data_IF_443050912322
#
_entry.id   IF_443050912322
#
_cell.length_a   1.000
_cell.length_b   1.000
_cell.length_c   1.000
_cell.angle_alpha   90.00
_cell.angle_beta   90.00
_cell.angle_gamma   90.00
#
_symmetry.space_group_name_H-M   'P 1'
#
loop_
_entity.id
_entity.type
_entity.pdbx_description
1 polymer ?
#
# COMPACT_ATOMS: atom_id res chain seq x y z
N UNK A 1 -27.03 -53.03 -19.02
CA UNK A 1 -26.09 -54.32 -19.65
C UNK A 1 -25.04 -54.63 -18.77
N UNK A 2 -25.56 -56.17 -18.63
CA UNK A 2 -24.40 -56.99 -17.84
C UNK A 2 -24.13 -57.91 -18.71
N UNK A 3 -22.83 -58.14 -18.83
CA UNK A 3 -21.70 -59.35 -19.57
C UNK A 3 -21.19 -59.89 -18.28
N UNK A 4 -20.85 -61.65 -19.04
CA UNK A 4 -20.74 -62.25 -17.35
C UNK A 4 -18.91 -62.33 -17.22
N UNK A 5 -18.67 -63.43 -16.42
CA UNK A 5 -17.35 -64.32 -15.95
C UNK A 5 -17.56 -65.53 -16.51
N UNK A 6 -16.46 -66.16 -16.30
CA UNK A 6 -16.43 -67.68 -16.58
C UNK A 6 -15.69 -68.06 -18.38
N UNK A 7 -14.88 -69.17 -18.57
CA UNK A 7 -14.55 -70.46 -17.92
C UNK A 7 -12.83 -70.47 -18.66
N UNK A 8 -12.26 -71.51 -17.14
CA UNK A 8 -11.40 -72.54 -17.21
C UNK A 8 -10.20 -73.00 -18.91
N UNK A 9 -9.16 -73.00 -18.77
CA UNK A 9 -8.51 -74.29 -19.06
C UNK A 9 -7.18 -74.11 -18.28
N UNK A 10 -6.15 -74.49 -17.57
CA UNK A 10 -6.01 -75.78 -16.54
C UNK A 10 -4.63 -76.82 -17.31
N UNK A 11 -3.87 -77.01 -16.73
CA UNK A 11 -2.96 -78.03 -16.87
C UNK A 11 -1.92 -78.32 -18.11
N UNK A 12 -0.28 -77.58 -18.01
CA UNK A 12 0.40 -78.47 -18.39
C UNK A 12 1.49 -78.33 -17.56
N UNK A 13 1.69 -79.50 -16.87
CA UNK A 13 3.08 -79.45 -15.73
C UNK A 13 4.25 -80.59 -16.17
N UNK A 14 5.30 -80.49 -15.50
CA UNK A 14 6.57 -80.95 -15.41
C UNK A 14 6.82 -81.77 -16.42
N UNK A 15 8.19 -81.13 -16.82
CA UNK A 15 9.35 -81.67 -17.46
C UNK A 15 10.55 -80.39 -17.94
N UNK A 16 11.51 -80.23 -17.70
CA UNK A 16 12.48 -81.05 -17.07
C UNK A 16 13.39 -80.43 -15.51
N UNK A 17 14.09 -81.11 -15.18
CA UNK A 17 14.87 -81.11 -14.41
C UNK A 17 16.48 -80.94 -14.16
N UNK A 18 17.54 -80.18 -13.70
CA UNK A 18 18.87 -80.67 -13.34
C UNK A 18 19.53 -80.39 -14.35
N UNK A 19 20.14 -79.36 -14.37
CA UNK A 19 21.81 -79.58 -14.62
C UNK A 19 22.31 -77.88 -13.86
N UNK A 20 22.61 -78.27 -12.28
CA UNK A 20 24.52 -78.74 -11.80
C UNK A 20 25.41 -77.65 -12.22
N UNK A 21 25.25 -76.62 -11.13
CA UNK A 21 26.55 -75.80 -10.52
C UNK A 21 27.83 -75.98 -11.41
N UNK A 22 28.08 -74.92 -11.87
CA UNK A 22 29.66 -74.09 -11.48
C UNK A 22 28.96 -72.60 -11.45
N UNK A 23 30.20 -72.05 -10.70
CA UNK A 23 31.72 -72.79 -9.75
C UNK A 23 32.28 -71.75 -10.08
N UNK A 24 32.58 -70.23 -10.07
CA UNK A 24 33.82 -69.69 -10.32
C UNK A 24 33.48 -68.61 -8.22
N UNK A 25 35.09 -68.69 -8.16
CA UNK A 25 35.38 -68.00 -6.89
C UNK A 25 35.89 -66.68 -7.34
N UNK A 26 35.57 -65.87 -6.36
CA UNK A 26 35.92 -64.47 -6.42
C UNK A 26 36.64 -63.90 -5.32
N UNK A 27 38.14 -63.37 -5.30
CA UNK A 27 38.96 -63.39 -4.44
C UNK A 27 39.01 -61.82 -3.94
N UNK A 28 38.58 -61.42 -2.55
CA UNK A 28 38.87 -59.66 -2.04
C UNK A 28 40.23 -59.61 -2.44
N UNK A 29 40.33 -58.31 -3.14
CA UNK A 29 41.36 -57.91 -2.94
C UNK A 29 41.40 -56.42 -2.02
N UNK A 30 42.32 -56.03 -1.62
CA UNK A 30 42.17 -55.16 -0.63
C UNK A 30 41.48 -53.69 -0.73
N UNK A 31 40.76 -52.81 -0.13
CA UNK A 31 40.60 -51.94 0.02
C UNK A 31 41.42 -50.48 0.08
N UNK A 32 42.01 -50.08 -1.38
CA UNK A 32 42.04 -48.57 -1.55
C UNK A 32 40.86 -47.39 -1.60
N UNK A 33 41.33 -46.15 -0.62
CA UNK A 33 40.14 -45.53 -0.31
C UNK A 33 39.88 -44.79 -1.19
N UNK A 34 38.59 -44.65 -1.68
CA UNK A 34 37.37 -43.87 -2.10
C UNK A 34 36.52 -44.71 -2.25
N UNK A 35 35.11 -43.94 -1.64
CA UNK A 35 34.13 -44.52 -1.22
C UNK A 35 33.04 -43.74 -2.33
N UNK A 36 33.07 -44.40 -3.20
CA UNK A 36 32.33 -44.54 -4.79
C UNK A 36 31.40 -45.23 -4.16
N UNK A 37 30.06 -45.09 -3.19
CA UNK A 37 29.28 -45.29 -2.60
C UNK A 37 27.81 -46.10 -4.08
N UNK A 38 27.61 -47.28 -4.51
CA UNK A 38 26.87 -48.10 -5.20
C UNK A 38 25.50 -47.82 -4.92
N UNK A 39 25.17 -46.34 -5.33
CA UNK A 39 23.88 -45.92 -5.46
C UNK A 39 23.40 -47.05 -6.70
N UNK A 40 21.67 -46.97 -6.19
CA UNK A 40 20.56 -47.95 -6.91
C UNK A 40 20.68 -47.99 -8.51
N UNK A 41 20.81 -49.34 -9.05
CA UNK A 41 19.97 -49.25 -10.63
C UNK A 41 19.08 -48.92 -10.78
N UNK A 42 18.70 -47.69 -10.46
CA UNK A 42 17.06 -47.23 -10.34
C UNK A 42 17.19 -45.69 -10.32
N UNK A 43 17.73 -45.32 -11.69
CA UNK A 43 17.54 -43.43 -11.88
C UNK A 43 18.43 -42.35 -11.58
N UNK A 44 18.77 -42.35 -10.04
CA UNK A 44 19.20 -41.62 -9.56
C UNK A 44 20.99 -41.28 -10.03
N UNK A 45 21.23 -42.49 -11.43
CA UNK A 45 22.30 -42.23 -12.14
C UNK A 45 22.42 -41.41 -13.03
N UNK A 46 21.11 -40.78 -13.34
CA UNK A 46 20.95 -39.89 -14.41
C UNK A 46 21.43 -38.35 -14.10
N UNK A 47 21.09 -37.82 -12.47
CA UNK A 47 21.32 -37.00 -11.95
C UNK A 47 22.98 -36.42 -11.49
N UNK A 48 23.39 -37.45 -12.28
CA UNK A 48 24.76 -37.20 -11.71
C UNK A 48 25.58 -35.40 -12.22
N UNK A 49 25.49 -34.49 -11.78
CA UNK A 49 25.74 -33.37 -11.78
C UNK A 49 24.47 -32.43 -10.79
N UNK A 50 23.85 -33.06 -10.41
CA UNK A 50 22.16 -32.00 -9.88
C UNK A 50 22.38 -32.09 -8.16
N UNK A 51 23.78 -31.58 -7.55
CA UNK A 51 24.16 -32.06 -6.39
C UNK A 51 22.71 -30.73 -5.51
N UNK A 52 22.42 -31.60 -4.45
CA UNK A 52 21.40 -30.49 -3.76
C UNK A 52 21.68 -29.41 -3.19
N UNK A 53 22.78 -28.97 -3.02
CA UNK A 53 23.55 -27.44 -2.68
C UNK A 53 23.20 -26.51 -3.82
N UNK A 54 23.42 -27.06 -4.79
CA UNK A 54 23.46 -25.76 -6.22
C UNK A 54 21.86 -25.93 -6.57
N UNK A 55 20.97 -26.53 -6.19
CA UNK A 55 19.17 -26.00 -6.31
C UNK A 55 18.73 -25.24 -5.50
N UNK A 56 19.13 -24.89 -4.71
CA UNK A 56 19.04 -23.77 -3.20
C UNK A 56 20.12 -22.83 -3.47
N UNK A 57 21.06 -22.76 -4.37
CA UNK A 57 21.75 -21.21 -5.00
C UNK A 57 21.09 -20.17 -5.25
N UNK A 58 21.09 -19.21 -4.75
CA UNK A 58 20.23 -17.70 -4.97
C UNK A 58 20.37 -17.66 -6.29
N UNK A 59 21.15 -17.43 -7.41
CA UNK A 59 21.24 -17.15 -8.54
C UNK A 59 20.53 -18.47 -9.74
N UNK A 60 20.65 -19.67 -8.92
CA UNK A 60 19.75 -21.03 -9.55
C UNK A 60 18.15 -20.97 -9.11
N UNK A 61 17.60 -20.78 -8.39
CA UNK A 61 16.23 -19.96 -7.66
C UNK A 61 15.87 -18.63 -8.90
N UNK A 62 16.79 -17.72 -8.67
CA UNK A 62 16.39 -16.36 -9.25
C UNK A 62 16.13 -17.00 -11.05
N UNK A 63 17.26 -17.65 -11.50
CA UNK A 63 17.69 -17.76 -12.78
C UNK A 63 16.04 -18.96 -13.32
N UNK A 64 15.66 -19.71 -12.20
CA UNK A 64 14.36 -20.70 -12.17
C UNK A 64 12.89 -19.19 -12.62
N UNK A 65 12.79 -18.11 -11.42
CA UNK A 65 11.81 -17.73 -11.51
C UNK A 65 11.85 -16.36 -12.71
N UNK A 66 13.14 -16.44 -13.15
CA UNK A 66 13.34 -15.09 -14.09
C UNK A 66 12.52 -16.25 -15.38
N UNK A 67 12.95 -17.55 -15.80
CA UNK A 67 12.73 -18.36 -16.91
C UNK A 67 11.57 -18.53 -16.77
N UNK A 68 10.51 -18.42 -15.38
CA UNK A 68 9.12 -18.48 -15.42
C UNK A 68 8.38 -17.32 -15.89
N UNK A 69 8.86 -16.15 -15.66
CA UNK A 69 8.44 -14.90 -15.91
C UNK A 69 8.44 -14.54 -17.41
N UNK A 70 9.73 -15.03 -18.15
CA UNK A 70 9.70 -14.68 -19.32
C UNK A 70 8.89 -15.91 -20.47
N UNK A 71 8.62 -17.08 -19.66
CA UNK A 71 7.64 -17.71 -20.63
C UNK A 71 6.06 -17.31 -20.14
N UNK A 72 6.13 -15.91 -19.72
CA UNK A 72 4.66 -15.53 -18.52
C UNK A 72 3.99 -16.46 -17.64
N UNK A 73 4.45 -17.59 -17.53
CA UNK A 73 4.11 -18.29 -16.25
C UNK A 73 3.86 -17.57 -15.35
N UNK A 74 3.25 -16.53 -14.67
CA UNK A 74 3.65 -15.63 -13.88
C UNK A 74 3.04 -16.10 -13.04
N UNK A 75 2.22 -17.18 -12.87
CA UNK A 75 1.81 -18.20 -11.18
C UNK A 75 2.93 -19.23 -10.55
N UNK A 76 3.95 -19.20 -11.43
CA UNK A 76 4.86 -20.27 -10.86
C UNK A 76 6.62 -19.52 -11.00
N UNK A 77 6.51 -18.39 -11.06
CA UNK A 77 7.55 -17.48 -11.32
C UNK A 77 7.17 -16.77 -9.74
N UNK A 78 5.71 -16.37 -9.29
CA UNK A 78 5.56 -16.06 -8.06
C UNK A 78 6.09 -16.87 -6.73
N UNK A 79 5.67 -18.02 -7.43
CA UNK A 79 6.45 -18.99 -5.89
C UNK A 79 7.66 -19.06 -6.20
N UNK A 80 8.41 -18.97 -7.37
CA UNK A 80 10.13 -19.14 -7.26
C UNK A 80 11.01 -18.03 -6.97
N UNK A 81 10.14 -16.94 -6.85
CA UNK A 81 10.63 -15.84 -6.38
C UNK A 81 10.28 -15.28 -4.59
N UNK A 82 8.93 -16.10 -4.25
CA UNK A 82 8.09 -16.17 -3.05
C UNK A 82 9.91 -17.20 -2.45
N UNK A 83 10.33 -18.34 -2.74
CA UNK A 83 11.02 -18.98 -2.54
C UNK A 83 12.96 -19.08 -2.31
N UNK A 84 12.94 -17.65 -3.28
CA UNK A 84 14.08 -17.24 -3.32
C UNK A 84 14.47 -16.03 -1.78
N UNK A 85 13.25 -15.69 -1.56
CA UNK A 85 12.65 -14.95 -0.48
C UNK A 85 12.89 -15.33 0.86
N UNK A 86 11.91 -16.43 0.57
CA UNK A 86 12.26 -17.51 2.22
C UNK A 86 13.11 -17.97 2.44
N UNK A 87 14.05 -18.53 1.49
CA UNK A 87 15.39 -19.01 2.17
C UNK A 87 16.51 -17.77 1.95
N UNK A 88 16.86 -16.58 1.41
CA UNK A 88 17.93 -15.47 0.90
C UNK A 88 17.10 -14.16 0.73
N UNK A 89 16.44 -14.04 2.14
CA UNK A 89 15.70 -12.64 2.65
C UNK A 89 16.53 -11.63 2.25
N UNK A 90 18.07 -11.85 2.89
CA UNK A 90 19.10 -10.77 2.77
C UNK A 90 20.05 -10.83 2.24
N UNK A 91 19.95 -11.29 0.60
CA UNK A 91 20.43 -11.21 -0.74
C UNK A 91 20.61 -9.61 -1.22
N UNK A 92 21.65 -9.50 -2.04
CA UNK A 92 21.26 -8.35 -3.14
C UNK A 92 20.44 -8.22 -4.10
N UNK A 93 19.61 -9.75 -4.51
CA UNK A 93 18.29 -9.91 -5.55
C UNK A 93 17.27 -9.32 -4.83
N UNK A 94 16.91 -9.60 -3.59
CA UNK A 94 15.75 -9.59 -2.66
C UNK A 94 15.28 -8.54 -3.28
N UNK A 95 15.25 -7.37 -3.17
CA UNK A 95 14.36 -6.41 -3.54
C UNK A 95 14.16 -6.95 -4.99
N UNK A 96 14.85 -6.73 -5.92
CA UNK A 96 14.61 -7.37 -7.31
C UNK A 96 13.32 -8.54 -7.11
N UNK A 97 13.25 -9.60 -6.60
CA UNK A 97 12.53 -10.64 -6.28
C UNK A 97 11.10 -10.31 -6.11
N UNK A 98 11.34 -9.33 -4.57
CA UNK A 98 9.88 -8.53 -4.05
C UNK A 98 9.21 -7.75 -5.04
N UNK A 99 10.10 -7.12 -6.15
CA UNK A 99 9.58 -6.27 -7.07
C UNK A 99 8.96 -7.46 -8.23
N UNK A 100 9.40 -8.38 -8.49
CA UNK A 100 9.08 -9.00 -9.62
C UNK A 100 7.63 -9.92 -9.22
N UNK A 101 7.64 -10.19 -7.59
CA UNK A 101 6.22 -10.63 -7.57
C UNK A 101 5.42 -9.23 -7.50
N UNK A 102 5.36 -8.58 -7.18
CA UNK A 102 4.29 -7.41 -7.55
C UNK A 102 4.40 -7.13 -8.84
N UNK A 103 5.45 -6.93 -10.04
CA UNK A 103 5.11 -7.36 -11.72
C UNK A 103 4.40 -8.65 -12.26
N UNK A 104 4.74 -9.54 -11.52
CA UNK A 104 4.17 -10.83 -12.07
C UNK A 104 2.15 -11.03 -11.44
N UNK A 105 1.88 -10.47 -10.30
CA UNK A 105 0.76 -9.88 -10.25
C UNK A 105 -0.05 -8.66 -11.04
N UNK A 106 0.57 -8.09 -11.44
CA UNK A 106 0.29 -6.70 -12.00
C UNK A 106 -0.15 -7.14 -13.46
N UNK A 107 0.85 -8.39 -13.97
CA UNK A 107 0.77 -8.99 -15.79
C UNK A 107 -0.30 -9.90 -15.87
N UNK A 108 -0.70 -10.63 -14.23
CA UNK A 108 -1.93 -11.51 -14.46
C UNK A 108 -3.27 -11.01 -14.82
N UNK A 109 -3.76 -9.38 -14.45
CA UNK A 109 -4.46 -8.82 -14.87
C UNK A 109 -4.70 -8.42 -15.92
N UNK A 110 -5.74 -8.18 -17.03
CA UNK A 110 -5.79 -8.36 -18.53
C UNK A 110 -6.81 -7.44 -18.49
N UNK A 111 -7.87 -7.08 -18.38
CA UNK A 111 -9.13 -5.81 -19.14
C UNK A 111 -9.89 -5.77 -17.45
N UNK A 112 -10.60 -4.64 -17.58
CA UNK A 112 -11.66 -4.44 -16.28
C UNK A 112 -12.74 -4.84 -16.56
N UNK A 113 -13.25 -5.67 -16.61
CA UNK A 113 -14.36 -6.60 -16.77
C UNK A 113 -13.93 -7.92 -16.02
N UNK A 114 -12.21 -8.36 -16.06
CA UNK A 114 -12.42 -9.30 -15.37
C UNK A 114 -11.85 -9.44 -13.40
N UNK A 115 -11.63 -9.98 -13.06
CA UNK A 115 -11.40 -10.30 -11.45
C UNK A 115 -9.83 -9.10 -10.95
N UNK A 116 -9.95 -8.48 -10.01
CA UNK A 116 -9.18 -7.75 -9.59
C UNK A 116 -8.46 -8.03 -8.73
N UNK A 117 -8.36 -8.88 -8.17
CA UNK A 117 -7.56 -9.27 -6.95
C UNK A 117 -6.48 -9.61 -7.61
N UNK A 118 -5.55 -9.48 -8.52
CA UNK A 118 -4.10 -9.51 -9.01
C UNK A 118 -3.88 -8.15 -8.92
N UNK A 119 -4.41 -6.93 -9.15
CA UNK A 119 -4.30 -5.51 -9.13
C UNK A 119 -4.40 -5.41 -7.37
N UNK A 120 -4.74 -6.05 -6.62
CA UNK A 120 -4.81 -5.81 -4.90
C UNK A 120 -3.59 -6.36 -4.55
N UNK A 121 -3.35 -7.82 -5.08
CA UNK A 121 -2.12 -8.41 -4.88
C UNK A 121 -0.96 -7.65 -5.18
N UNK A 122 -0.64 -6.73 -6.34
CA UNK A 122 0.46 -6.42 -6.98
C UNK A 122 0.66 -4.85 -6.23
N UNK A 123 -0.37 -4.45 -5.77
CA UNK A 123 -0.55 -3.18 -4.89
C UNK A 123 0.50 -3.90 -3.69
N UNK A 124 -0.33 -4.66 -3.08
CA UNK A 124 0.37 -5.27 -1.56
C UNK A 124 1.79 -5.65 -1.79
N UNK A 125 2.26 -6.12 -2.43
CA UNK A 125 3.55 -6.69 -2.91
C UNK A 125 4.93 -5.19 -3.43
N UNK A 126 4.00 -4.41 -3.91
CA UNK A 126 4.81 -3.18 -4.17
C UNK A 126 4.90 -2.32 -2.78
N UNK A 127 4.15 -2.40 -1.92
CA UNK A 127 4.05 -1.72 -0.87
C UNK A 127 4.82 -2.14 0.72
N UNK A 128 4.81 -3.92 0.25
CA UNK A 128 5.73 -4.91 0.98
C UNK A 128 7.52 -4.11 0.88
N UNK A 129 7.78 -4.20 -0.96
CA UNK A 129 9.01 -3.39 -1.76
C UNK A 129 9.27 -2.28 -0.99
N UNK A 130 8.86 -1.20 -0.95
CA UNK A 130 8.51 0.05 -0.23
C UNK A 130 9.11 -0.05 1.46
N UNK A 131 8.57 -0.70 2.04
CA UNK A 131 8.53 -0.92 3.40
C UNK A 131 9.77 -2.17 4.00
N UNK A 132 10.02 -2.87 3.19
CA UNK A 132 11.19 -3.73 3.39
C UNK A 132 12.57 -3.62 2.70
N UNK A 133 12.72 -2.57 1.64
CA UNK A 133 13.23 -2.19 0.81
C UNK A 133 13.65 -0.65 0.35
N UNK A 134 13.40 0.03 0.77
CA UNK A 134 13.44 1.25 0.95
C UNK A 134 14.58 1.66 0.17
N UNK A 135 14.46 3.08 -0.58
CA UNK A 135 16.02 3.70 -1.59
C UNK A 135 16.01 2.27 -2.30
N UNK A 136 15.70 1.27 -2.57
CA UNK A 136 15.80 0.34 -3.99
C UNK A 136 15.92 0.79 -5.39
N UNK A 137 16.74 0.31 -6.89
CA UNK A 137 16.38 0.81 -7.73
C UNK A 137 15.08 0.82 -8.23
N UNK A 138 13.87 0.03 -7.60
CA UNK A 138 12.69 -0.79 -8.07
C UNK A 138 11.41 0.53 -7.78
N UNK A 139 11.95 1.01 -6.78
CA UNK A 139 11.04 2.06 -6.11
C UNK A 139 10.28 3.01 -7.19
N UNK A 140 10.94 3.88 -7.64
CA UNK A 140 10.27 5.37 -8.15
C UNK A 140 8.96 3.83 -9.55
N UNK A 141 9.36 2.95 -10.04
CA UNK A 141 9.16 2.14 -11.20
C UNK A 141 7.74 1.32 -10.27
N UNK A 142 7.82 0.76 -9.07
CA UNK A 142 6.82 0.24 -7.80
C UNK A 142 5.83 1.14 -7.93
N UNK A 143 6.15 2.49 -7.42
CA UNK A 143 5.20 3.35 -7.09
C UNK A 143 4.44 3.83 -8.50
N UNK A 144 4.81 4.14 -9.57
CA UNK A 144 4.27 4.14 -11.03
C UNK A 144 3.34 3.10 -11.13
N UNK A 145 3.46 1.74 -10.53
CA UNK A 145 2.76 0.26 -10.78
C UNK A 145 1.89 0.52 -9.89
N UNK A 146 1.81 0.82 -8.94
CA UNK A 146 0.45 0.83 -7.55
C UNK A 146 -0.39 2.36 -8.04
N UNK A 147 0.01 3.27 -8.58
CA UNK A 147 -0.70 4.37 -9.20
C UNK A 147 -1.72 3.38 -10.19
N UNK A 148 -0.78 2.92 -11.11
CA UNK A 148 -1.46 2.36 -12.72
C UNK A 148 -2.51 1.32 -11.87
N UNK A 149 -2.22 0.76 -10.84
CA UNK A 149 -3.16 -0.30 -10.39
C UNK A 149 -4.42 0.31 -9.75
N UNK A 150 -4.25 1.17 -8.94
CA UNK A 150 -5.27 1.82 -8.31
C UNK A 150 -6.43 2.61 -9.60
N UNK A 151 -5.67 2.91 -10.59
CA UNK A 151 -6.44 3.81 -11.51
C UNK A 151 -7.31 2.50 -12.25
N UNK A 152 -6.70 1.58 -12.46
CA UNK A 152 -7.22 0.34 -13.37
C UNK A 152 -8.59 -0.12 -11.91
N UNK A 153 -8.65 -0.13 -10.52
CA UNK A 153 -9.68 -0.57 -9.62
C UNK A 153 -10.46 0.37 -9.87
N UNK A 154 -10.53 2.02 -9.76
CA UNK A 154 -11.18 3.27 -9.89
C UNK A 154 -11.94 2.81 -11.16
N UNK A 155 -11.43 2.88 -12.58
CA UNK A 155 -12.34 2.42 -13.69
C UNK A 155 -12.94 1.63 -13.24
N UNK A 156 -12.31 0.25 -13.00
CA UNK A 156 -13.37 -0.79 -12.30
C UNK A 156 -14.68 -0.54 -12.08
N UNK A 157 -15.04 -0.04 -10.79
CA UNK A 157 -16.12 0.95 -10.11
C UNK A 157 -16.71 2.02 -10.76
N UNK A 158 -16.32 2.62 -11.63
CA UNK A 158 -16.28 3.97 -12.58
C UNK A 158 -17.60 3.19 -13.97
N UNK A 159 -16.84 2.31 -14.49
CA UNK A 159 -18.08 1.25 -15.53
C UNK A 159 -18.88 0.33 -14.76
N UNK A 160 -18.81 -0.09 -13.52
CA UNK A 160 -19.92 -0.73 -12.92
C UNK A 160 -20.98 0.25 -12.18
N UNK A 161 -20.05 1.57 -12.04
CA UNK A 161 -21.29 2.75 -11.34
C UNK A 161 -22.77 2.69 -12.64
N UNK A 162 -21.78 2.96 -13.64
CA UNK A 162 -22.04 3.90 -15.61
C UNK A 162 -23.28 2.51 -15.41
N UNK A 163 -23.08 1.52 -15.66
CA UNK A 163 -23.95 0.12 -16.39
C UNK A 163 -25.15 0.28 -15.01
N UNK A 164 -24.78 0.58 -13.37
CA UNK A 164 -26.34 0.42 -12.95
C UNK A 164 -26.84 1.74 -12.67
N UNK A 165 -26.43 2.82 -13.66
CA UNK A 165 -26.55 4.18 -13.63
C UNK A 165 -27.87 3.83 -14.76
N UNK A 166 -27.67 3.39 -15.76
CA UNK A 166 -27.68 3.44 -17.21
C UNK A 166 -28.69 2.08 -17.06
N UNK A 167 -29.23 1.56 -15.63
CA UNK A 167 -30.60 0.79 -15.36
C UNK A 167 -31.50 1.27 -14.96
N UNK A 168 -31.24 2.59 -14.29
CA UNK A 168 -32.21 3.19 -13.40
C UNK A 168 -31.98 2.67 -11.91
N UNK A 169 -30.58 2.01 -11.43
CA UNK A 169 -30.26 0.95 -10.26
C UNK A 169 -29.41 2.36 -9.52
N UNK A 170 -29.94 3.20 -9.17
CA UNK A 170 -29.21 4.81 -8.73
C UNK A 170 -28.86 4.19 -7.41
N UNK A 171 -29.30 3.65 -6.48
CA UNK A 171 -28.50 3.28 -5.42
C UNK A 171 -27.25 2.79 -5.31
N UNK A 172 -27.68 1.28 -6.39
CA UNK A 172 -26.25 0.82 -6.40
C UNK A 172 -25.25 1.67 -7.27
N UNK A 173 -25.92 2.28 -7.81
CA UNK A 173 -24.61 3.52 -8.71
C UNK A 173 -23.94 4.33 -7.80
N UNK A 174 -24.61 4.91 -6.89
CA UNK A 174 -24.14 5.91 -5.93
C UNK A 174 -22.84 5.31 -5.19
N UNK A 175 -23.69 3.87 -4.42
CA UNK A 175 -22.29 3.17 -4.06
C UNK A 175 -20.68 2.52 -4.24
N UNK A 176 -21.00 2.59 -5.90
CA UNK A 176 -20.05 2.45 -6.96
C UNK A 176 -19.17 4.05 -7.38
N UNK A 177 -19.82 4.78 -7.30
CA UNK A 177 -18.86 6.03 -6.93
C UNK A 177 -18.45 6.70 -5.52
N UNK A 178 -19.39 6.84 -4.42
CA UNK A 178 -19.00 6.85 -3.38
C UNK A 178 -17.86 5.63 -2.91
N UNK A 179 -17.74 4.88 -3.19
CA UNK A 179 -16.55 4.03 -3.09
C UNK A 179 -14.80 4.37 -3.95
N UNK A 180 -15.05 4.87 -4.87
CA UNK A 180 -14.02 5.62 -5.63
C UNK A 180 -13.58 6.56 -5.11
N UNK A 181 -14.66 7.74 -4.71
CA UNK A 181 -14.31 8.90 -4.05
C UNK A 181 -13.43 8.65 -2.37
N UNK A 182 -14.15 7.75 -2.15
CA UNK A 182 -13.53 7.33 -0.80
C UNK A 182 -11.83 6.54 -0.83
N UNK A 183 -12.19 5.86 -1.71
CA UNK A 183 -10.63 4.91 -1.13
C UNK A 183 -9.50 5.34 -2.59
N UNK A 184 -9.93 6.34 -3.81
CA UNK A 184 -9.19 6.58 -4.75
C UNK A 184 -9.54 8.39 -4.55
N UNK A 185 -9.23 9.39 -3.87
CA UNK A 185 -9.42 10.96 -4.03
C UNK A 185 -8.35 11.40 -4.78
N UNK A 186 -6.79 10.97 -4.83
CA UNK A 186 -6.28 11.26 -5.42
C UNK A 186 -6.09 11.49 -7.16
N UNK A 187 -7.29 10.66 -7.62
CA UNK A 187 -7.39 10.12 -9.46
C UNK A 187 -8.20 11.14 -10.02
N UNK A 188 -7.71 11.60 -11.06
CA UNK A 188 -9.16 12.26 -11.89
C UNK A 188 -10.36 11.14 -12.03
N UNK A 189 -10.15 10.10 -12.07
CA UNK A 189 -11.33 9.10 -12.32
C UNK A 189 -12.24 9.25 -10.67
N UNK A 190 -11.70 9.96 -9.60
CA UNK A 190 -12.23 10.28 -8.42
C UNK A 190 -13.44 11.64 -9.02
N UNK A 191 -13.21 12.77 -10.09
CA UNK A 191 -13.93 14.00 -10.28
C UNK A 191 -14.94 13.19 -11.31
N UNK A 192 -14.62 12.35 -12.26
CA UNK A 192 -15.76 11.75 -13.02
C UNK A 192 -16.92 10.67 -12.27
N UNK A 193 -16.84 10.27 -11.07
CA UNK A 193 -16.88 9.54 -9.82
C UNK A 193 -17.96 10.30 -9.49
N UNK A 194 -17.48 11.80 -9.06
CA UNK A 194 -18.36 12.78 -8.16
C UNK A 194 -19.02 13.16 -9.66
N UNK A 195 -19.28 13.67 -11.05
CA UNK A 195 -20.61 14.05 -11.40
C UNK A 195 -21.23 13.05 -11.82
N UNK A 196 -20.72 11.67 -12.11
CA UNK A 196 -21.94 10.74 -12.31
C UNK A 196 -22.66 10.40 -11.01
N UNK A 197 -22.09 10.60 -9.58
CA UNK A 197 -22.73 10.46 -8.05
C UNK A 197 -23.77 11.93 -8.32
N UNK A 198 -23.29 13.24 -8.55
CA UNK A 198 -24.49 14.13 -8.62
C UNK A 198 -25.50 13.58 -9.32
N UNK A 199 -25.38 13.89 -10.36
CA UNK A 199 -26.05 13.27 -11.70
C UNK A 199 -26.94 11.89 -11.06
N UNK A 200 -26.63 11.01 -10.61
CA UNK A 200 -27.44 9.86 -9.60
C UNK A 200 -28.35 10.15 -8.69
N UNK A 201 -28.02 11.19 -7.59
CA UNK A 201 -28.65 11.59 -6.78
C UNK A 201 -29.45 12.79 -7.78
N UNK A 202 -29.51 13.24 -8.88
CA UNK A 202 -30.30 14.87 -9.77
C UNK A 202 -31.79 13.36 -10.19
N UNK A 203 -31.05 12.31 -10.78
CA UNK A 203 -32.11 11.06 -11.24
C UNK A 203 -33.10 10.63 -10.34
N UNK A 204 -32.25 10.66 -8.64
CA UNK A 204 -33.35 10.35 -7.78
C UNK A 204 -34.24 11.71 -7.59
N UNK A 205 -33.74 12.68 -7.13
CA UNK A 205 -34.36 13.99 -7.58
C UNK A 205 -34.19 14.68 -6.32
N UNK A 206 -32.80 14.29 -5.75
CA UNK A 206 -32.28 14.67 -4.40
C UNK A 206 -31.42 15.98 -4.97
N UNK A 207 -31.72 16.99 -5.37
CA UNK A 207 -31.12 17.90 -5.82
C UNK A 207 -29.87 18.30 -4.62
N UNK A 208 -30.46 18.64 -3.44
CA UNK A 208 -29.46 18.88 -2.54
C UNK A 208 -28.08 18.48 -2.85
N UNK A 209 -28.37 16.52 -2.27
CA UNK A 209 -26.94 16.19 -2.87
C UNK A 209 -26.44 16.28 -4.05
N UNK A 210 -27.24 16.24 -4.95
CA UNK A 210 -26.49 16.60 -6.09
C UNK A 210 -26.00 18.04 -6.43
N UNK A 211 -26.18 19.17 -5.85
CA UNK A 211 -25.59 20.54 -5.76
C UNK A 211 -24.49 20.30 -5.02
N UNK A 212 -24.19 19.31 -3.58
CA UNK A 212 -22.96 18.94 -2.83
C UNK A 212 -22.06 18.73 -3.59
N UNK A 213 -22.26 17.71 -4.48
CA UNK A 213 -21.33 16.91 -4.83
C UNK A 213 -20.77 17.66 -6.49
N UNK A 214 -21.21 18.40 -6.85
CA UNK A 214 -21.11 19.56 -8.31
C UNK A 214 -20.02 20.37 -7.59
N UNK A 215 -20.40 21.16 -6.27
CA UNK A 215 -19.44 22.23 -5.58
C UNK A 215 -18.18 21.75 -5.07
N UNK A 216 -18.09 20.40 -4.99
CA UNK A 216 -17.14 19.40 -4.14
C UNK A 216 -16.20 19.16 -5.93
N UNK A 217 -16.93 18.46 -6.90
CA UNK A 217 -16.27 18.07 -7.94
C UNK A 217 -15.77 19.75 -8.88
N UNK A 218 -16.26 20.50 -8.93
CA UNK A 218 -15.68 22.21 -9.40
C UNK A 218 -14.87 22.80 -8.36
N UNK A 219 -14.46 22.37 -6.83
CA UNK A 219 -13.68 22.87 -5.68
C UNK A 219 -12.72 22.07 -5.95
N UNK A 220 -12.85 20.65 -5.72
CA UNK A 220 -11.33 19.55 -5.72
C UNK A 220 -10.76 19.32 -6.68
N UNK A 221 -11.38 19.25 -8.06
CA UNK A 221 -10.98 19.00 -9.52
C UNK A 221 -11.35 19.80 -10.36
N UNK A 222 -10.63 21.33 -10.52
CA UNK A 222 -10.42 21.93 -10.97
C UNK A 222 -9.84 21.74 -12.91
N UNK A 223 -9.75 20.76 -12.96
CA UNK A 223 -8.94 19.91 -14.38
C UNK A 223 -9.42 18.94 -14.96
N UNK A 224 -10.49 18.67 -14.30
CA UNK A 224 -11.41 17.23 -14.83
C UNK A 224 -12.12 17.29 -15.72
N UNK A 225 -12.24 16.54 -17.01
CA UNK A 225 -13.43 16.78 -18.16
C UNK A 225 -14.52 17.01 -18.29
N UNK A 226 -15.06 16.44 -16.78
CA UNK A 226 -16.66 16.94 -16.54
C UNK A 226 -16.78 18.47 -15.65
N UNK A 227 -15.75 18.79 -15.85
CA UNK A 227 -15.88 19.78 -14.88
C UNK A 227 -16.30 21.15 -15.55
N UNK A 228 -16.55 21.31 -16.65
CA UNK A 228 -17.36 22.37 -17.60
C UNK A 228 -19.26 21.97 -17.25
N UNK A 229 -19.54 20.84 -17.61
CA UNK A 229 -20.35 20.03 -17.75
C UNK A 229 -21.29 19.62 -16.45
N UNK A 230 -20.40 19.70 -15.37
CA UNK A 230 -20.64 20.14 -13.57
C UNK A 230 -21.17 21.60 -13.31
N UNK A 231 -20.53 22.25 -13.49
CA UNK A 231 -21.04 23.52 -13.87
C UNK A 231 -22.23 24.35 -14.70
N UNK A 232 -22.26 23.94 -15.49
CA UNK A 232 -23.77 24.17 -16.27
C UNK A 232 -25.05 22.80 -15.52
N UNK A 233 -24.51 21.84 -14.96
CA UNK A 233 -25.70 21.43 -14.34
C UNK A 233 -25.63 22.06 -12.76
N UNK A 234 -24.95 22.43 -12.22
CA UNK A 234 -24.65 23.16 -11.21
C UNK A 234 -25.83 24.15 -10.92
N UNK A 235 -25.96 25.17 -12.24
CA UNK A 235 -26.25 26.46 -12.63
C UNK A 235 -28.07 26.18 -13.21
N UNK A 236 -28.06 25.32 -13.62
CA UNK A 236 -29.43 24.64 -14.12
C UNK A 236 -29.96 24.11 -12.61
N UNK A 237 -29.86 23.58 -11.59
CA UNK A 237 -30.47 23.29 -10.01
C UNK A 237 -30.41 24.36 -9.69
N UNK A 238 -29.45 25.30 -8.98
CA UNK A 238 -29.48 26.51 -8.61
C UNK A 238 -30.76 27.45 -9.04
N UNK A 239 -30.69 27.78 -10.54
CA UNK A 239 -32.16 28.23 -10.75
C UNK A 239 -33.27 27.52 -10.78
N UNK A 240 -33.43 26.21 -10.50
CA UNK A 240 -34.74 25.81 -10.25
C UNK A 240 -35.05 25.85 -8.93
N UNK A 241 -33.70 25.75 -7.82
CA UNK A 241 -34.27 25.74 -6.48
C UNK A 241 -33.45 26.86 -5.38
N UNK A 242 -33.43 28.30 -5.63
CA UNK A 242 -32.46 29.47 -5.47
C UNK A 242 -32.20 29.32 -3.90
N UNK A 243 -33.63 28.84 -3.14
CA UNK A 243 -33.90 28.39 -1.75
C UNK A 243 -33.09 27.85 -1.09
N UNK A 244 -32.12 27.08 -1.85
CA UNK A 244 -30.69 26.20 -1.03
C UNK A 244 -29.37 26.48 -1.07
N UNK A 245 -29.03 27.91 -2.15
CA UNK A 245 -28.08 28.81 -1.70
C UNK A 245 -28.14 30.21 -0.36
N UNK A 246 -29.19 30.11 0.20
CA UNK A 246 -29.76 30.66 0.58
C UNK A 246 -29.57 29.91 2.88
N UNK A 247 -29.46 28.62 2.33
CA UNK A 247 -29.24 27.74 3.72
C UNK A 247 -28.01 26.87 3.48
N UNK A 248 -26.81 27.25 2.37
CA UNK A 248 -25.41 26.28 2.35
C UNK A 248 -24.52 27.50 3.10
N UNK A 249 -23.64 27.11 3.97
CA UNK A 249 -22.52 27.71 5.17
C UNK A 249 -21.74 28.45 3.84
N UNK A 250 -22.09 30.07 3.85
CA UNK A 250 -21.70 31.01 3.09
C UNK A 250 -20.29 30.96 3.81
N UNK A 251 -19.68 30.58 3.22
CA UNK A 251 -17.33 30.65 3.34
C UNK A 251 -17.17 32.46 2.74
N UNK A 252 -16.94 33.42 3.69
CA UNK A 252 -16.70 34.54 3.62
C UNK A 252 -15.03 34.76 2.76
N UNK A 253 -14.87 33.64 2.34
CA UNK A 253 -13.35 34.08 1.08
C UNK A 253 -14.14 34.31 -0.36
N UNK A 254 -15.62 33.56 -0.39
CA UNK A 254 -16.15 33.11 -2.12
C UNK A 254 -16.54 34.93 -1.88
N UNK A 255 -17.25 35.64 -1.29
CA UNK A 255 -17.90 37.28 -1.40
C UNK A 255 -16.75 38.25 -2.43
N UNK A 256 -15.41 38.02 -1.50
CA UNK A 256 -14.05 38.81 -1.87
C UNK A 256 -13.79 39.13 -3.29
N UNK A 257 -14.01 37.91 -3.98
CA UNK A 257 -13.44 37.91 -5.01
C UNK A 257 -14.07 38.33 -6.39
N UNK A 258 -15.26 38.40 -6.31
CA UNK A 258 -16.01 38.92 -7.28
C UNK A 258 -16.72 40.36 -6.99
N UNK A 259 -15.82 41.44 -5.87
CA UNK A 259 -15.83 42.67 -5.69
C UNK A 259 -15.31 43.98 -6.97
N UNK A 260 -14.26 43.20 -7.22
CA UNK A 260 -13.45 44.08 -8.29
C UNK A 260 -13.43 44.38 -9.76
N UNK A 261 -14.26 45.65 -9.86
CA UNK A 261 -13.57 46.74 -10.36
C UNK A 261 -13.08 48.19 -10.44
N UNK A 262 -12.02 47.94 -11.25
CA UNK A 262 -11.33 49.03 -11.14
C UNK A 262 -11.64 50.63 -12.35
N UNK A 263 -10.93 51.79 -11.68
CA UNK A 263 -10.30 52.18 -10.47
C UNK A 263 -10.69 53.78 -10.32
N UNK A 264 -10.43 54.56 -9.17
CA UNK A 264 -9.30 55.87 -9.44
C UNK A 264 -9.45 56.84 -7.68
N UNK A 265 -8.53 56.72 -7.68
CA UNK A 265 -7.40 57.76 -6.74
C UNK A 265 -8.17 58.25 -5.44
N UNK A 266 -7.73 58.26 -4.16
CA UNK A 266 -7.33 59.22 -3.12
C UNK A 266 -8.63 59.53 -2.05
N UNK A 267 -8.32 59.53 -1.27
CA UNK A 267 -7.20 59.99 -0.06
C UNK A 267 -7.40 59.65 1.82
N UNK A 268 -5.73 59.26 2.36
CA UNK A 268 -6.38 59.32 3.74
C UNK A 268 -5.77 60.23 4.31
N UNK A 269 -5.40 60.69 5.93
CA UNK A 269 -6.33 59.48 7.12
C UNK A 269 -6.80 60.38 8.19
N UNK A 270 -7.80 59.64 8.66
CA UNK A 270 -7.42 60.08 10.75
C UNK A 270 -8.44 58.95 11.18
N UNK A 271 -7.41 59.13 12.62
CA UNK A 271 -7.68 58.03 13.62
C UNK A 271 -9.29 58.20 14.62
N UNK A 272 -9.70 57.45 15.01
CA UNK A 272 -9.77 56.88 16.37
C UNK A 272 -10.33 55.78 17.01
N UNK A 273 -9.87 55.66 17.82
CA UNK A 273 -10.65 54.42 19.38
C UNK A 273 -11.84 54.47 19.84
N UNK A 274 -12.02 53.26 19.86
CA UNK A 274 -12.96 52.88 21.26
C UNK A 274 -13.25 51.37 20.99
N UNK A 275 -13.36 50.90 22.47
CA UNK A 275 -13.30 49.46 22.86
C UNK A 275 -15.26 49.48 23.12
N UNK A 276 -15.87 48.44 23.05
CA UNK A 276 -16.21 47.29 24.03
C UNK A 276 -16.35 45.97 23.45
N UNK A 277 -16.42 45.20 24.28
CA UNK A 277 -16.02 43.32 24.32
C UNK A 277 -17.75 43.21 24.15
N UNK A 278 -18.41 42.17 23.65
CA UNK A 278 -19.14 41.13 24.93
C UNK A 278 -19.10 39.76 23.82
N UNK A 279 -18.31 38.42 24.24
CA UNK A 279 -18.71 37.18 24.03
C UNK A 279 -19.47 36.41 25.22
N UNK A 280 -20.27 35.78 25.08
CA UNK A 280 -20.88 34.85 26.05
C UNK A 280 -20.78 33.08 25.69
N UNK A 281 -20.25 32.11 26.68
CA UNK A 281 -20.18 30.94 26.46
C UNK A 281 -21.17 30.21 27.34
N UNK A 282 -22.10 29.50 27.17
CA UNK A 282 -22.59 28.64 28.16
C UNK A 282 -21.54 27.40 28.46
N UNK A 283 -22.15 26.66 29.80
CA UNK A 283 -21.17 25.73 30.00
C UNK A 283 -21.88 24.62 30.29
N UNK A 284 -21.37 23.06 29.93
CA UNK A 284 -21.92 22.15 31.69
C UNK A 284 -23.37 21.91 31.06
N UNK A 285 -23.78 20.15 31.53
CA UNK A 285 -23.05 19.48 32.77
C UNK A 285 -22.29 18.23 32.76
N UNK A 286 -21.67 17.64 33.66
CA UNK A 286 -21.06 16.27 34.15
C UNK A 286 -22.18 15.83 35.22
N UNK A 287 -21.19 14.19 35.29
CA UNK A 287 -21.99 13.74 36.37
C UNK A 287 -20.68 12.89 36.65
N UNK A 288 -19.35 12.89 37.75
CA UNK A 288 -19.74 12.74 38.89
C UNK A 288 -20.47 11.65 39.45
N UNK A 289 -19.45 10.58 40.27
CA UNK A 289 -18.38 9.85 40.99
C UNK A 289 -18.69 8.89 41.39
N UNK A 290 -17.38 7.98 42.61
CA UNK A 290 -16.34 8.54 43.53
C UNK A 290 -15.33 7.47 43.69
N UNK A 291 -13.95 7.67 44.11
CA UNK A 291 -13.38 6.43 44.51
C UNK A 291 -11.56 6.57 44.93
N UNK A 292 -11.09 6.45 45.93
CA UNK A 292 -9.64 6.26 46.51
C UNK A 292 -9.75 5.93 47.83
N UNK A 293 -8.63 5.48 48.69
CA UNK A 293 -7.02 5.32 47.98
C UNK A 293 -6.24 4.90 48.28
N UNK A 294 -4.63 5.40 48.49
CA UNK A 294 -3.87 4.17 48.33
C UNK A 294 -3.01 3.84 49.94
N UNK A 295 -1.87 2.85 50.24
CA UNK A 295 -0.89 3.30 49.87
C UNK A 295 0.18 2.40 49.87
N UNK A 296 1.17 2.81 49.56
CA UNK A 296 2.58 2.61 49.88
C UNK A 296 3.51 1.08 50.24
N UNK A 297 4.51 1.09 49.66
CA UNK A 297 5.77 0.36 50.18
C UNK A 297 7.31 0.60 49.39
N UNK A 298 8.48 0.74 50.18
CA UNK A 298 9.59 0.55 49.48
C UNK A 298 10.47 0.00 50.63
N UNK A 299 11.83 -0.15 50.55
CA UNK A 299 12.85 0.11 49.59
C UNK A 299 13.88 -1.07 49.74
N UNK A 300 14.80 -0.89 48.45
CA UNK A 300 16.02 -1.86 48.82
C UNK A 300 17.42 -1.03 48.11
N UNK A 301 18.59 -0.56 48.44
CA UNK A 301 19.51 0.10 48.01
C UNK A 301 20.52 -0.97 47.88
N UNK A 302 21.42 -0.49 46.61
CA UNK A 302 23.03 -1.42 46.06
C UNK A 302 23.58 -0.66 45.03
N UNK A 303 24.60 -0.05 45.38
CA UNK A 303 25.76 1.13 44.98
C UNK A 303 26.49 1.02 44.06
N UNK A 304 27.03 2.01 42.81
CA UNK A 304 27.95 1.93 42.03
C UNK A 304 29.27 1.60 42.44
N UNK A 305 29.95 1.45 40.92
CA UNK A 305 31.10 2.71 40.77
C UNK A 305 31.22 2.70 39.64
N UNK A 306 31.84 4.50 39.76
CA UNK A 306 31.97 4.88 38.25
C UNK A 306 33.19 4.38 37.37
N UNK A 307 33.26 5.07 35.64
CA UNK A 307 33.90 5.28 34.86
C UNK A 307 33.43 6.70 33.89
N UNK A 308 34.79 7.57 34.53
CA UNK A 308 34.63 8.93 34.08
C UNK A 308 34.73 9.15 32.30
N UNK A 309 33.46 9.82 31.85
CA UNK A 309 33.92 10.74 30.36
C UNK A 309 33.80 12.03 30.52
N UNK A 310 34.46 12.82 29.52
CA UNK A 310 34.48 14.37 30.01
C UNK A 310 33.23 14.81 29.76
N UNK A 311 33.14 16.13 29.84
CA UNK A 311 32.06 17.05 30.04
C UNK A 311 31.61 17.64 28.35
N UNK A 312 29.91 17.20 28.82
CA UNK A 312 29.47 17.34 27.19
C UNK A 312 28.88 19.55 27.66
N UNK A 313 28.86 19.70 26.75
CA UNK A 313 27.95 21.08 26.82
C UNK A 313 26.64 20.96 26.06
N UNK A 314 25.62 21.13 26.87
CA UNK A 314 24.14 20.84 26.59
C UNK A 314 24.04 22.28 25.71
N UNK A 315 23.89 21.92 24.45
CA UNK A 315 23.43 22.81 23.22
C UNK A 315 22.12 23.00 22.95
N UNK A 316 21.31 24.18 22.66
CA UNK A 316 20.15 24.53 22.54
C UNK A 316 19.71 24.67 21.06
N UNK A 317 18.79 24.26 20.68
CA UNK A 317 18.26 24.06 19.20
C UNK A 317 17.08 23.90 18.99
N UNK A 318 16.31 23.97 17.55
CA UNK A 318 15.02 24.20 17.59
C UNK A 318 14.41 23.00 17.16
N UNK A 319 12.94 22.80 17.92
CA UNK A 319 12.40 21.50 17.11
C UNK A 319 12.30 21.55 15.75
N UNK A 320 12.54 20.10 15.26
CA UNK A 320 12.91 19.84 13.54
C UNK A 320 13.74 20.15 13.68
N UNK A 321 15.21 20.17 14.08
CA UNK A 321 16.76 20.19 13.50
C UNK A 321 17.46 19.34 13.85
N UNK A 322 18.99 19.05 13.40
CA UNK A 322 19.49 17.95 13.73
C UNK A 322 20.52 18.81 14.97
N UNK A 323 21.00 18.42 16.05
CA UNK A 323 21.57 18.58 16.71
C UNK A 323 23.72 18.08 16.32
N UNK A 324 23.68 18.94 15.59
CA UNK A 324 25.42 19.23 15.40
C UNK A 324 25.81 19.72 13.69
N UNK A 325 24.44 20.72 13.07
CA UNK A 325 24.20 21.06 11.96
C UNK A 325 25.03 22.37 11.81
N UNK A 326 26.05 22.93 11.54
CA UNK A 326 26.97 24.33 10.83
C UNK A 326 25.95 25.92 11.20
N UNK A 327 24.33 25.56 11.05
CA UNK A 327 23.66 26.42 10.86
C UNK A 327 23.04 27.18 11.75
N UNK A 328 23.39 26.80 13.14
CA UNK A 328 22.85 26.47 14.79
C UNK A 328 23.50 27.68 15.50
N UNK A 329 24.94 28.47 14.97
CA UNK A 329 25.32 29.57 15.55
C UNK A 329 24.61 30.93 15.84
N UNK A 330 23.61 30.59 17.34
CA UNK A 330 22.86 31.64 17.83
C UNK A 330 23.29 32.37 18.85
N UNK A 331 23.87 33.45 17.94
CA UNK A 331 25.01 34.89 18.97
C UNK A 331 24.16 36.31 19.17
N UNK A 332 22.70 35.57 19.35
CA UNK A 332 22.13 36.37 20.36
C UNK A 332 21.67 36.58 21.91
N UNK A 333 22.09 38.13 22.75
CA UNK A 333 21.68 37.64 23.73
C UNK A 333 19.98 37.18 24.40
N UNK A 334 20.33 37.12 25.59
CA UNK A 334 19.02 36.73 26.27
C UNK A 334 18.13 37.57 26.71
N UNK A 335 17.32 38.50 25.69
CA UNK A 335 16.16 39.12 25.93
C UNK A 335 14.73 38.80 25.56
N UNK A 336 14.86 37.60 24.56
CA UNK A 336 13.71 37.46 23.63
C UNK A 336 14.10 35.60 23.51
N UNK A 337 13.77 34.74 24.19
CA UNK A 337 13.65 33.06 23.94
C UNK A 337 11.81 33.33 23.41
N UNK A 338 11.50 32.21 22.06
CA UNK A 338 10.19 32.30 21.52
C UNK A 338 10.50 30.41 22.35
N UNK A 339 9.16 29.86 21.87
CA UNK A 339 8.51 28.55 22.82
C UNK A 339 8.93 27.47 22.53
N UNK A 340 9.99 27.54 21.45
CA UNK A 340 10.56 26.28 20.57
C UNK A 340 12.03 26.29 20.74
N UNK A 341 12.59 26.13 21.63
CA UNK A 341 14.31 25.93 21.80
C UNK A 341 14.08 24.83 22.89
N UNK A 342 14.87 23.85 22.88
CA UNK A 342 15.26 22.58 23.12
C UNK A 342 16.59 22.53 23.82
N UNK A 343 17.22 22.07 25.11
CA UNK A 343 18.31 21.62 25.01
C UNK A 343 18.98 19.90 24.31
N UNK A 344 19.56 19.53 23.22
CA UNK A 344 19.81 18.04 22.82
C UNK A 344 21.34 17.63 23.18
N UNK A 345 21.79 16.78 22.72
CA UNK A 345 23.03 16.19 22.73
C UNK A 345 23.51 15.95 21.34
N UNK A 346 24.44 16.02 21.11
CA UNK A 346 24.89 15.90 20.03
C UNK A 346 24.94 14.88 19.19
N UNK A 347 24.34 14.43 18.11
CA UNK A 347 24.05 13.52 17.03
C UNK A 347 22.48 12.92 17.48
N UNK A 348 21.67 14.01 17.96
CA UNK A 348 19.85 13.95 18.45
C UNK A 348 19.10 14.55 17.80
N UNK A 349 17.85 14.12 17.50
CA UNK A 349 17.10 15.31 16.92
C UNK A 349 16.61 16.49 17.92
N UNK A 350 16.54 17.56 17.65
CA UNK A 350 15.28 18.42 18.24
C UNK A 350 14.22 18.43 16.99
#
# INVERSE_FOLDING_TARGET
>A
MTFPVNFRFLSITFLTALVMIAGCSSTPKPTDTTSKQAVSSTDEQIFVGDSVEMNYDPNVIMKRAESFFDKESYAESIVEYKHFLDLHRNHVLAPYAQYKIGVSHFKQYRTVDRDPEPLDLSIQNFDKLLQEFPASRYEPEAKKTILICKEQLAQRHLMVGQFYLGRGSYLAAAHRFEKIIKEFPELETAGDAMFHLAKTYQDLGIEEWSQEWLLALVNEHPNNSYHSDGQKLLAKLQKKNPTFLASLPRDPAMDEQNAQKPPTIEQKPKDQTLVRTVSHSPESPLLSSVGAPSPALTPATLSAPTTSEPPVSDEACTIGTWCDSPSSTITTPPTQLSSNVISCKTGEWC
#
